data_IF_187201066753
#
_entry.id   IF_187201066753
#
_cell.length_a   1.000
_cell.length_b   1.000
_cell.length_c   1.000
_cell.angle_alpha   90.00
_cell.angle_beta   90.00
_cell.angle_gamma   90.00
#
_symmetry.space_group_name_H-M   'P 1'
#
loop_
_entity.id
_entity.type
_entity.pdbx_description
1 polymer ?
#
# COMPACT_ATOMS: atom_id res chain seq x y z
N UNK A 1 72.85 17.16 21.52
CA UNK A 1 71.88 17.67 22.90
C UNK A 1 71.89 19.07 23.22
N UNK A 2 70.43 19.17 22.97
CA UNK A 2 69.81 20.57 23.55
C UNK A 2 68.33 20.14 24.11
N UNK A 3 67.68 19.99 24.76
CA UNK A 3 66.33 19.91 25.48
C UNK A 3 65.90 21.24 25.13
N UNK A 4 65.29 22.01 25.08
CA UNK A 4 63.81 22.10 25.69
C UNK A 4 62.13 22.40 25.18
N UNK A 5 61.01 21.97 25.60
CA UNK A 5 59.83 21.42 25.18
C UNK A 5 58.89 23.57 25.74
N UNK A 6 58.23 23.68 25.05
CA UNK A 6 57.51 25.01 25.08
C UNK A 6 56.32 25.19 24.26
N UNK A 7 55.07 24.46 25.01
CA UNK A 7 53.57 24.64 24.75
C UNK A 7 52.87 24.75 23.83
N UNK A 8 51.77 24.56 23.90
CA UNK A 8 50.37 25.13 23.33
C UNK A 8 50.49 25.19 22.06
N UNK A 9 49.61 24.96 21.05
CA UNK A 9 47.86 24.64 21.57
C UNK A 9 47.07 24.48 20.10
N UNK A 10 46.51 23.37 19.96
CA UNK A 10 45.86 23.12 18.23
C UNK A 10 44.78 22.41 18.57
N UNK A 11 44.00 21.85 19.91
CA UNK A 11 42.97 20.92 19.98
C UNK A 11 41.70 21.64 18.14
N UNK A 12 42.18 20.54 17.35
CA UNK A 12 41.18 20.72 16.41
C UNK A 12 40.77 19.34 16.36
N UNK A 13 39.35 19.29 17.15
CA UNK A 13 38.38 18.96 16.77
C UNK A 13 38.20 18.48 15.84
N UNK A 14 37.90 17.39 15.16
CA UNK A 14 37.33 16.70 13.67
C UNK A 14 36.13 16.40 14.34
N UNK A 15 35.40 16.85 14.66
CA UNK A 15 33.65 16.10 14.41
C UNK A 15 33.74 15.90 13.13
N UNK A 16 33.93 14.60 12.79
CA UNK A 16 33.47 13.82 11.63
C UNK A 16 31.89 13.99 11.59
N UNK A 17 30.78 14.87 11.45
CA UNK A 17 29.69 14.63 10.89
C UNK A 17 29.49 13.63 10.08
N UNK A 18 29.37 12.33 10.69
CA UNK A 18 28.35 11.50 10.23
C UNK A 18 27.05 12.05 9.35
N UNK A 19 27.17 12.36 8.31
CA UNK A 19 25.81 12.68 7.24
C UNK A 19 25.31 11.57 6.78
N UNK A 20 24.41 10.90 7.54
CA UNK A 20 23.35 9.60 6.81
C UNK A 20 22.98 10.44 5.44
N UNK A 21 23.62 9.50 4.98
CA UNK A 21 22.88 9.57 3.54
C UNK A 21 21.13 9.64 3.73
N UNK A 22 20.60 10.90 3.65
CA UNK A 22 19.14 11.07 3.09
C UNK A 22 18.80 11.30 1.71
N UNK A 23 19.25 10.01 0.71
CA UNK A 23 19.38 9.91 -0.52
C UNK A 23 17.53 10.22 -0.29
N UNK A 24 17.28 11.44 -1.11
CA UNK A 24 15.89 11.99 -1.33
C UNK A 24 15.05 10.37 -2.34
N UNK A 25 14.20 10.05 -1.75
CA UNK A 25 13.25 9.52 -2.41
C UNK A 25 12.97 9.35 -3.76
N UNK A 26 13.09 8.92 -4.96
CA UNK A 26 12.76 8.75 -6.08
C UNK A 26 11.24 9.64 -6.49
N UNK A 27 11.52 10.15 -7.55
CA UNK A 27 10.33 11.31 -7.88
C UNK A 27 9.44 10.60 -7.82
N UNK A 28 9.67 9.64 -8.28
CA UNK A 28 8.14 8.36 -8.78
C UNK A 28 7.68 7.99 -7.66
N UNK A 29 8.27 7.49 -6.39
CA UNK A 29 7.42 7.21 -5.42
C UNK A 29 6.83 8.68 -4.46
N UNK A 30 7.88 10.00 -4.42
CA UNK A 30 7.21 10.93 -4.47
C UNK A 30 5.77 11.24 -4.93
N UNK A 31 5.61 10.96 -6.06
CA UNK A 31 4.81 11.33 -6.65
C UNK A 31 3.40 10.72 -6.43
N UNK A 32 3.92 9.49 -6.61
CA UNK A 32 2.94 7.73 -6.00
C UNK A 32 2.52 8.04 -4.65
N UNK A 33 2.87 8.64 -3.58
CA UNK A 33 2.65 9.02 -2.24
C UNK A 33 1.67 9.93 -1.78
N UNK A 34 1.96 11.31 -2.78
CA UNK A 34 1.17 12.18 -3.17
C UNK A 34 -0.17 12.01 -3.39
N UNK A 35 0.02 11.21 -4.56
CA UNK A 35 -1.38 10.98 -5.17
C UNK A 35 -2.13 9.97 -4.17
N UNK A 36 -1.64 9.39 -3.10
CA UNK A 36 -2.30 8.48 -2.42
C UNK A 36 -3.68 9.42 -0.63
N UNK A 37 -4.50 9.89 -1.48
CA UNK A 37 -5.55 10.90 -0.38
C UNK A 37 -6.35 9.97 0.64
N UNK A 38 -6.69 10.52 1.75
CA UNK A 38 -7.26 10.44 2.50
C UNK A 38 -8.85 10.49 1.94
N UNK A 39 -8.88 11.10 1.19
CA UNK A 39 -10.34 11.37 -0.12
C UNK A 39 -10.59 10.62 -0.52
N UNK A 40 -9.95 10.34 -1.41
CA UNK A 40 -10.12 9.24 -2.54
C UNK A 40 -10.73 7.78 -1.68
N UNK A 41 -9.42 7.46 -1.00
CA UNK A 41 -9.79 6.18 0.20
C UNK A 41 -11.17 5.82 0.53
N UNK A 42 -11.81 7.37 1.42
CA UNK A 42 -12.60 7.56 1.70
C UNK A 42 -14.17 7.24 0.88
N UNK A 43 -13.54 7.76 -0.25
CA UNK A 43 -14.70 8.09 -1.46
C UNK A 43 -14.77 6.34 -2.02
N UNK A 44 -13.82 5.36 -2.17
CA UNK A 44 -14.30 3.70 -2.28
C UNK A 44 -14.62 3.28 -1.39
N UNK A 45 -14.34 3.51 0.01
CA UNK A 45 -14.81 2.69 1.35
C UNK A 45 -16.10 3.22 1.44
N UNK A 46 -16.66 4.67 1.45
CA UNK A 46 -18.29 4.38 1.50
C UNK A 46 -18.96 3.75 -0.27
N UNK A 47 -18.41 3.61 -0.60
CA UNK A 47 -19.36 2.94 -1.90
C UNK A 47 -19.32 1.30 -1.55
N UNK A 48 -18.06 0.83 -1.55
CA UNK A 48 -17.68 -0.94 -1.23
C UNK A 48 -18.66 -1.01 0.46
N UNK A 49 -18.70 -0.25 1.24
CA UNK A 49 -19.15 -0.22 2.37
C UNK A 49 -21.20 -0.02 2.69
N UNK A 50 -21.08 0.63 1.33
CA UNK A 50 -22.72 0.75 1.28
C UNK A 50 -23.92 -0.27 1.32
N UNK A 51 -25.53 0.22 1.64
CA UNK A 51 -26.13 -0.80 1.75
C UNK A 51 -26.30 -1.37 0.13
N UNK A 52 -25.83 -0.57 -1.16
CA UNK A 52 -25.90 -0.86 -2.61
C UNK A 52 -25.27 -2.22 -2.01
N UNK A 53 -24.06 -2.52 -1.51
CA UNK A 53 -23.37 -3.40 -1.46
C UNK A 53 -24.07 -4.61 -0.74
N UNK A 54 -24.51 -4.91 0.05
CA UNK A 54 -25.06 -5.50 1.08
C UNK A 54 -24.10 -6.34 1.36
N UNK A 55 -22.60 -6.13 1.52
CA UNK A 55 -21.41 -7.16 1.67
C UNK A 55 -20.96 -7.50 1.10
N UNK A 56 -19.54 -8.40 1.21
CA UNK A 56 -18.87 -8.79 0.41
C UNK A 56 -18.38 -10.33 0.25
N UNK A 57 -19.01 -11.01 1.18
CA UNK A 57 -19.09 -12.17 0.86
C UNK A 57 -19.03 -13.33 -0.11
N UNK A 58 -18.23 -13.98 -0.57
CA UNK A 58 -18.18 -14.76 -1.60
C UNK A 58 -19.30 -15.83 -2.28
N UNK A 59 -19.92 -15.89 -3.19
CA UNK A 59 -21.03 -16.42 -3.59
C UNK A 59 -22.33 -15.63 -3.42
N UNK A 60 -22.12 -14.35 -2.88
CA UNK A 60 -22.94 -13.24 -2.51
C UNK A 60 -23.16 -12.33 -3.85
N UNK A 61 -24.16 -11.48 -4.06
CA UNK A 61 -24.58 -10.56 -4.87
C UNK A 61 -23.83 -9.48 -4.48
N UNK A 62 -23.27 -9.23 -3.15
CA UNK A 62 -22.81 -7.94 -3.01
C UNK A 62 -20.72 -8.58 -3.60
N UNK A 63 -20.56 -9.52 -3.60
CA UNK A 63 -19.18 -10.03 -4.46
C UNK A 63 -19.46 -9.54 -6.03
N UNK A 64 -20.78 -9.83 -6.96
CA UNK A 64 -20.90 -9.28 -8.33
C UNK A 64 -20.44 -7.87 -8.43
N UNK A 65 -21.03 -7.18 -7.51
CA UNK A 65 -20.92 -5.86 -7.47
C UNK A 65 -19.57 -5.44 -7.40
N UNK A 66 -18.96 -5.71 -6.24
CA UNK A 66 -18.04 -5.39 -5.42
C UNK A 66 -16.60 -6.03 -6.89
N UNK A 67 -16.88 -7.49 -7.19
CA UNK A 67 -15.87 -7.34 -8.73
C UNK A 67 -16.02 -6.59 -9.82
N UNK A 68 -17.11 -6.00 -10.50
CA UNK A 68 -17.57 -5.22 -11.17
C UNK A 68 -17.10 -3.91 -11.19
N UNK A 69 -17.47 -2.92 -9.27
CA UNK A 69 -16.57 -1.87 -9.16
C UNK A 69 -14.97 -1.72 -9.40
N UNK A 70 -14.13 -3.29 -8.97
CA UNK A 70 -12.49 -2.95 -9.08
C UNK A 70 -12.18 -2.98 -10.54
N UNK A 71 -12.73 -3.49 -11.17
CA UNK A 71 -12.86 -4.02 -12.44
C UNK A 71 -12.73 -2.76 -13.38
N UNK A 72 -14.03 -2.16 -12.97
CA UNK A 72 -14.23 -0.50 -13.79
C UNK A 72 -13.25 0.38 -13.05
N UNK A 73 -12.93 0.53 -11.81
CA UNK A 73 -11.66 1.44 -11.55
C UNK A 73 -10.57 1.04 -12.00
N UNK A 74 -9.70 -0.32 -12.24
CA UNK A 74 -8.42 -0.63 -12.84
C UNK A 74 -8.76 -0.62 -14.65
N UNK A 75 -9.94 -0.19 -15.17
CA UNK A 75 -9.94 0.46 -16.50
C UNK A 75 -9.94 1.65 -16.50
N UNK A 76 -10.18 2.42 -15.25
CA UNK A 76 -10.33 4.16 -15.37
C UNK A 76 -9.43 4.02 -15.21
N UNK A 77 -7.98 3.47 -14.31
CA UNK A 77 -6.95 4.02 -14.14
C UNK A 77 -5.51 3.66 -15.49
N UNK A 78 -6.46 3.18 -16.54
CA UNK A 78 -5.76 2.47 -17.68
C UNK A 78 -4.84 1.09 -17.76
N UNK A 79 -5.44 0.21 -16.34
CA UNK A 79 -4.74 -1.02 -16.69
C UNK A 79 -4.94 -2.41 -17.50
N UNK A 80 -4.19 -2.69 -17.52
CA UNK A 80 -4.57 -4.22 -18.43
C UNK A 80 -4.58 -5.28 -17.98
N UNK A 81 -5.82 -6.42 -18.56
CA UNK A 81 -5.53 -7.24 -17.22
C UNK A 81 -5.30 -8.40 -17.69
N UNK A 82 -4.99 -8.56 -16.27
CA UNK A 82 -3.53 -9.50 -15.83
C UNK A 82 -3.96 -11.24 -15.86
N UNK A 83 -4.91 -11.70 -15.82
CA UNK A 83 -5.25 -13.06 -16.10
C UNK A 83 -5.03 -13.69 -17.35
N UNK A 84 -4.48 -14.78 -17.20
CA UNK A 84 -4.74 -15.32 -18.80
C UNK A 84 -5.04 -15.54 -19.67
N UNK A 85 -6.47 -15.72 -19.20
CA UNK A 85 -7.95 -15.55 -20.34
C UNK A 85 -7.94 -13.90 -20.97
N UNK A 86 -7.40 -13.25 -20.40
CA UNK A 86 -7.39 -11.90 -20.89
C UNK A 86 -8.28 -11.18 -19.82
N UNK A 87 -8.47 -11.15 -19.32
CA UNK A 87 -9.77 -10.85 -18.05
C UNK A 87 -8.98 -10.33 -17.06
N UNK A 88 -10.04 -9.42 -16.13
CA UNK A 88 -9.49 -9.03 -15.32
C UNK A 88 -9.98 -9.77 -13.84
N UNK A 89 -10.51 -11.16 -13.91
CA UNK A 89 -11.14 -12.14 -12.89
C UNK A 89 -10.46 -12.75 -12.84
N UNK A 90 -9.64 -13.64 -12.18
CA UNK A 90 -9.32 -15.17 -11.88
C UNK A 90 -10.65 -15.56 -11.02
N UNK A 91 -11.09 -16.82 -11.44
CA UNK A 91 -11.63 -17.84 -10.86
C UNK A 91 -11.03 -18.67 -9.74
N UNK A 92 -11.51 -18.34 -8.61
CA UNK A 92 -10.69 -19.24 -7.82
C UNK A 92 -11.99 -20.46 -6.88
N UNK A 93 -11.91 -21.83 -7.10
CA UNK A 93 -12.86 -22.64 -6.86
C UNK A 93 -13.09 -22.49 -5.04
N UNK A 94 -14.39 -22.28 -4.96
CA UNK A 94 -14.77 -22.28 -3.42
C UNK A 94 -15.64 -23.38 -2.53
N UNK A 95 -15.17 -23.76 -1.33
CA UNK A 95 -16.18 -24.27 -0.71
C UNK A 95 -16.85 -24.35 0.35
N UNK A 96 -18.44 -24.11 0.53
CA UNK A 96 -18.93 -23.97 1.51
C UNK A 96 -19.21 -24.97 2.92
N UNK A 97 -19.39 -24.30 4.13
CA UNK A 97 -19.77 -25.35 4.93
C UNK A 97 -21.30 -24.12 5.78
N UNK A 98 -22.46 -25.01 6.12
CA UNK A 98 -23.25 -24.83 6.45
C UNK A 98 -23.73 -25.35 8.21
N UNK A 99 -22.90 -23.99 8.90
CA UNK A 99 -23.30 -24.80 10.65
C UNK A 99 -24.56 -25.06 11.13
N UNK A 100 -25.20 -26.28 11.72
CA UNK A 100 -26.63 -26.15 12.20
C UNK A 100 -26.13 -26.45 13.57
N UNK A 101 -27.46 -26.10 14.43
CA UNK A 101 -27.13 -26.01 15.91
C UNK A 101 -27.65 -27.37 15.74
N UNK A 102 -27.12 -28.37 16.43
CA UNK A 102 -27.04 -29.88 17.49
C UNK A 102 -28.22 -29.47 18.82
N UNK A 103 -29.22 -29.33 18.67
CA UNK A 103 -30.21 -29.60 19.75
C UNK A 103 -29.97 -30.89 20.67
N UNK A 104 -29.03 -30.69 21.67
CA UNK A 104 -28.85 -32.15 23.26
C UNK A 104 -30.30 -32.08 23.57
#
# INVERSE_FOLDING_TARGET
MRRTSWWRAGLILSLLADAASTAEPDPAWRAASEGITGADLLGHIKVLASDEFEGRAPGTPGEERTVAYLTDQFRKLGLKPGNPDGTFVQGVPLVGFQARETSG
#
